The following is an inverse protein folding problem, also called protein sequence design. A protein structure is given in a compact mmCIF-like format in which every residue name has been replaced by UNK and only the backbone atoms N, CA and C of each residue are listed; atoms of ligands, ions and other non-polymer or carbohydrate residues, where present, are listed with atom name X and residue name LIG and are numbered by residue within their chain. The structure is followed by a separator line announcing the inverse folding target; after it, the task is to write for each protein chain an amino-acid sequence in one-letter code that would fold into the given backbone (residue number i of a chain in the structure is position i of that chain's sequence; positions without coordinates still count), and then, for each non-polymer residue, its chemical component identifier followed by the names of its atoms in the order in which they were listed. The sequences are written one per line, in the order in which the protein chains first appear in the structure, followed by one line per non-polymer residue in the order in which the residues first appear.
data_IF_950126714449
#
_entry.id   IF_950126714449
#
_cell.length_a   1.000
_cell.length_b   1.000
_cell.length_c   1.000
_cell.angle_alpha   90.00
_cell.angle_beta   90.00
_cell.angle_gamma   90.00
#
_symmetry.space_group_name_H-M   'P 1'
#
loop_
_entity.id
_entity.type
_entity.pdbx_description
1 polymer ?
#
# COMPACT_ATOMS: atom_id res chain seq x y z
N UNK A 1 31.17 7.44 -9.03
CA UNK A 1 31.44 5.55 -9.47
C UNK A 1 32.96 5.50 -9.57
N UNK A 2 33.32 6.57 -10.07
CA UNK A 2 35.09 6.23 -9.95
C UNK A 2 35.66 5.70 -8.68
N UNK A 3 35.64 6.49 -7.96
CA UNK A 3 36.28 6.26 -6.10
C UNK A 3 35.89 4.56 -6.07
N UNK A 4 34.63 4.33 -6.39
CA UNK A 4 34.07 3.14 -5.60
C UNK A 4 34.84 2.02 -6.81
N UNK A 5 35.13 2.35 -7.93
CA UNK A 5 34.85 1.04 -8.99
C UNK A 5 36.47 -0.14 -8.30
N UNK A 6 36.91 -0.08 -7.53
CA UNK A 6 37.89 -0.80 -6.88
C UNK A 6 36.77 -1.70 -5.65
N UNK A 7 36.01 -1.42 -5.13
CA UNK A 7 34.49 -2.00 -4.53
C UNK A 7 33.69 -2.64 -4.77
N UNK A 8 33.78 -2.45 -7.00
CA UNK A 8 32.76 -2.91 -7.73
C UNK A 8 31.40 -2.27 -6.84
N UNK A 9 31.35 -0.96 -6.70
CA UNK A 9 29.81 -0.48 -6.42
C UNK A 9 29.12 -0.48 -7.67
N UNK A 10 27.71 -0.58 -7.66
CA UNK A 10 27.01 -0.79 -8.71
C UNK A 10 25.95 -0.15 -8.44
N UNK A 11 25.55 0.73 -9.34
CA UNK A 11 24.11 1.43 -9.08
C UNK A 11 23.02 0.40 -8.61
N UNK A 12 22.18 0.47 -7.01
CA UNK A 12 20.79 -0.02 -7.16
C UNK A 12 19.74 0.27 -6.82
N UNK A 13 19.00 -0.14 -7.34
CA UNK A 13 17.49 0.60 -7.07
C UNK A 13 16.63 -0.82 -7.15
N UNK A 14 15.38 -0.70 -5.96
CA UNK A 14 14.61 -1.99 -6.08
C UNK A 14 13.65 -1.48 -7.17
N UNK A 15 13.61 -2.10 -7.94
CA UNK A 15 12.52 -2.38 -9.14
C UNK A 15 11.21 -2.60 -8.59
N UNK A 16 10.43 -2.19 -9.34
CA UNK A 16 8.47 -2.08 -9.25
C UNK A 16 8.00 -3.19 -8.24
N UNK A 17 8.25 -4.50 -9.26
CA UNK A 17 8.05 -5.46 -8.15
C UNK A 17 8.80 -5.77 -6.99
N UNK A 18 9.74 -5.98 -7.03
CA UNK A 18 10.75 -6.29 -5.59
C UNK A 18 9.87 -5.29 -4.16
N UNK A 19 10.03 -3.66 -4.99
CA UNK A 19 9.04 -2.87 -3.78
C UNK A 19 7.96 -3.04 -3.62
N UNK A 20 6.92 -3.60 -4.55
CA UNK A 20 5.60 -3.64 -4.49
C UNK A 20 5.42 -5.50 -3.11
N UNK A 21 6.10 -6.25 -3.71
CA UNK A 21 6.19 -7.22 -3.43
C UNK A 21 7.07 -6.94 -1.47
N UNK A 22 7.92 -6.86 -1.43
CA UNK A 22 8.43 -6.47 0.04
C UNK A 22 7.94 -5.15 0.73
N UNK A 23 6.53 -4.90 0.33
CA UNK A 23 5.69 -3.60 0.63
C UNK A 23 6.32 -2.22 1.10
N UNK A 24 7.60 -1.94 0.49
CA UNK A 24 8.09 -0.62 0.74
C UNK A 24 7.57 0.66 -0.09
N UNK A 25 7.24 1.21 0.62
CA UNK A 25 5.88 2.11 0.49
C UNK A 25 6.79 3.61 -0.01
N UNK A 26 5.90 3.89 -0.98
CA UNK A 26 6.63 5.41 -1.89
C UNK A 26 5.81 6.49 -1.79
N UNK A 27 6.23 7.49 -1.15
CA UNK A 27 5.99 8.97 -0.93
C UNK A 27 5.02 9.19 -2.22
N UNK A 28 3.92 10.11 -2.21
CA UNK A 28 3.08 10.20 -3.91
C UNK A 28 2.62 8.86 -4.12
N UNK A 29 2.96 8.04 -3.80
CA UNK A 29 2.35 7.05 -4.98
C UNK A 29 1.37 5.75 -3.79
N UNK A 30 2.25 5.76 -2.82
CA UNK A 30 1.19 4.61 -1.90
C UNK A 30 0.64 5.85 -0.88
N UNK A 31 1.24 6.65 -0.51
CA UNK A 31 0.97 7.32 0.98
C UNK A 31 1.21 8.81 0.24
N UNK A 32 0.89 9.53 0.90
CA UNK A 32 0.88 11.00 1.19
C UNK A 32 0.34 11.91 2.33
N UNK A 33 0.25 13.21 1.91
CA UNK A 33 0.07 14.14 3.62
C UNK A 33 -1.24 13.94 3.60
N UNK A 34 -2.46 13.51 3.25
CA UNK A 34 -3.34 13.04 3.75
C UNK A 34 -3.92 12.30 4.77
N UNK A 35 -2.58 11.33 4.51
CA UNK A 35 -2.16 9.62 5.32
C UNK A 35 -1.47 9.66 6.71
N UNK A 36 -2.06 9.43 7.53
CA UNK A 36 -1.16 9.22 8.65
C UNK A 36 -0.41 8.10 8.95
N UNK A 37 0.66 8.24 9.78
CA UNK A 37 1.32 6.49 9.92
C UNK A 37 0.43 5.26 10.49
N UNK A 38 -0.30 5.51 11.16
CA UNK A 38 -1.18 4.30 11.64
C UNK A 38 -2.07 3.85 10.27
N UNK A 39 -2.24 4.69 9.23
CA UNK A 39 -3.64 4.58 8.21
C UNK A 39 -2.03 3.32 7.51
N UNK A 40 -0.95 4.03 7.26
CA UNK A 40 0.05 3.42 6.49
C UNK A 40 0.69 2.20 7.20
N UNK A 41 -0.04 1.34 8.16
CA UNK A 41 1.40 0.30 9.02
C UNK A 41 2.53 0.78 9.85
N UNK A 42 2.60 2.19 9.73
CA UNK A 42 3.92 2.86 10.32
C UNK A 42 3.95 3.21 11.63
N UNK A 43 2.98 2.66 12.27
CA UNK A 43 3.18 2.92 13.85
C UNK A 43 4.12 2.62 14.35
N UNK A 44 5.25 1.19 14.31
CA UNK A 44 6.17 0.73 14.80
C UNK A 44 7.12 2.05 15.04
N UNK A 45 7.22 2.91 14.34
CA UNK A 45 8.15 3.82 14.15
C UNK A 45 7.94 4.77 14.81
N UNK A 46 6.57 5.61 15.42
CA UNK A 46 6.06 6.43 16.32
C UNK A 46 5.76 5.96 17.44
N UNK A 47 6.91 6.70 18.38
CA UNK A 47 6.74 6.74 19.46
C UNK A 47 6.07 7.66 20.31
N UNK A 48 4.84 7.74 20.38
CA UNK A 48 3.58 8.71 20.98
C UNK A 48 4.13 8.84 22.77
N UNK A 49 4.67 7.97 23.33
CA UNK A 49 5.09 7.84 24.95
C UNK A 49 5.78 8.28 25.23
N UNK A 50 7.60 8.59 24.52
CA UNK A 50 8.11 9.14 24.53
C UNK A 50 7.97 10.31 25.21
N UNK A 51 9.25 11.12 26.10
CA UNK A 51 9.25 12.33 26.44
C UNK A 51 9.42 13.51 25.15
N UNK A 52 9.86 13.02 23.87
CA UNK A 52 10.23 13.73 23.09
C UNK A 52 9.01 14.59 22.19
N UNK A 53 9.49 15.53 21.96
CA UNK A 53 7.69 16.31 21.19
C UNK A 53 8.46 16.44 20.00
N UNK A 54 7.80 16.29 18.69
CA UNK A 54 7.90 16.22 17.57
C UNK A 54 6.73 16.99 16.62
N UNK A 55 6.98 17.61 15.86
CA UNK A 55 5.36 18.33 14.66
C UNK A 55 4.90 16.97 14.46
N UNK A 56 3.18 17.12 14.82
CA UNK A 56 2.23 16.28 14.97
C UNK A 56 1.21 15.28 15.78
N UNK A 57 2.30 15.23 16.64
CA UNK A 57 2.47 14.26 18.26
C UNK A 57 1.32 14.59 18.68
N UNK A 58 0.55 15.17 19.06
CA UNK A 58 -0.45 15.28 19.57
C UNK A 58 -2.07 15.20 18.80
N UNK A 59 -1.73 15.48 17.47
CA UNK A 59 -2.48 15.11 16.37
C UNK A 59 -2.52 13.89 16.27
N UNK A 60 -1.36 12.79 16.18
CA UNK A 60 -1.81 11.18 15.95
C UNK A 60 -2.21 10.60 17.48
N UNK A 61 -2.07 11.35 18.76
CA UNK A 61 -2.66 10.83 19.82
C UNK A 61 -4.42 10.84 19.56
N UNK A 62 -4.56 11.35 19.42
CA UNK A 62 -5.92 12.30 18.85
C UNK A 62 -6.53 10.86 17.63
N UNK A 63 -5.39 10.78 17.09
CA UNK A 63 -5.89 9.47 16.10
C UNK A 63 -5.89 8.14 17.00
N UNK A 64 -4.88 8.27 17.68
CA UNK A 64 -5.18 6.41 18.22
C UNK A 64 -5.94 6.53 19.32
N UNK A 65 -6.21 7.37 19.91
CA UNK A 65 -7.74 7.57 20.83
C UNK A 65 -9.02 7.11 19.84
N UNK A 66 -9.11 7.90 19.00
CA UNK A 66 -10.24 7.20 18.09
C UNK A 66 -9.83 5.64 17.02
N UNK A 67 -9.06 5.91 16.74
CA UNK A 67 -8.70 4.62 15.95
C UNK A 67 -9.05 5.35 14.09
N UNK A 68 -8.40 4.44 13.39
CA UNK A 68 -8.01 4.59 12.16
C UNK A 68 -9.44 4.41 11.22
N UNK A 69 -9.76 5.17 10.29
CA UNK A 69 -10.73 4.30 9.50
C UNK A 69 -10.70 3.80 8.24
N UNK A 70 -9.41 3.66 7.88
CA UNK A 70 -8.72 3.48 6.85
C UNK A 70 -7.46 2.62 7.19
N UNK A 71 -7.09 1.82 6.24
CA UNK A 71 -5.58 1.34 6.40
C UNK A 71 -5.21 0.87 5.08
N UNK A 72 -3.69 1.02 4.46
CA UNK A 72 -3.28 0.32 3.57
C UNK A 72 -3.02 -1.35 3.09
N UNK A 73 -3.41 -1.69 2.59
CA UNK A 73 -3.36 -3.14 2.75
C UNK A 73 -2.77 -3.90 1.65
N UNK A 74 -2.11 -4.99 1.42
CA UNK A 74 -2.21 -5.78 0.36
C UNK A 74 -3.17 -6.37 -0.39
N UNK A 75 -2.99 -6.15 -2.03
CA UNK A 75 -4.29 -6.53 -2.46
C UNK A 75 -3.96 -8.12 -3.81
N UNK A 76 -4.68 -9.42 -3.77
CA UNK A 76 -4.09 -9.86 -4.87
C UNK A 76 -5.12 -9.53 -6.36
N UNK A 77 -5.40 -9.52 -7.64
CA UNK A 77 -6.23 -9.20 -8.43
C UNK A 77 -6.03 -10.15 -9.71
N UNK A 78 -7.40 -10.67 -9.44
CA UNK A 78 -7.21 -12.02 -10.76
C UNK A 78 -6.78 -11.78 -12.31
N UNK A 79 -6.00 -10.43 -12.47
CA UNK A 79 -5.64 -10.40 -13.78
C UNK A 79 -3.98 -10.59 -14.24
N UNK A 80 -3.39 -11.04 -15.49
CA UNK A 80 -1.98 -10.58 -15.46
C UNK A 80 -1.65 -8.98 -15.85
N UNK A 81 -2.14 -8.67 -16.38
CA UNK A 81 -1.86 -7.12 -16.85
C UNK A 81 -2.53 -6.08 -15.97
N UNK A 82 -1.43 -4.98 -15.53
CA UNK A 82 -1.91 -3.67 -15.10
C UNK A 82 -1.17 -2.63 -15.04
N UNK A 83 -1.62 -1.11 -15.57
CA UNK A 83 -0.98 -0.47 -15.37
C UNK A 83 -1.73 0.68 -14.02
N UNK A 84 -1.22 0.89 -13.14
CA UNK A 84 -1.64 2.02 -12.44
C UNK A 84 -0.78 3.42 -12.36
N UNK A 85 -1.24 4.22 -13.03
CA UNK A 85 -0.78 5.28 -13.71
C UNK A 85 -1.46 6.60 -12.52
N UNK A 86 -2.59 5.98 -11.84
CA UNK A 86 -3.59 7.43 -10.91
C UNK A 86 -3.86 5.56 -10.17
N UNK A 87 -4.40 6.46 -9.11
CA UNK A 87 -5.36 5.33 -8.26
C UNK A 87 -6.61 4.75 -8.36
N UNK A 88 -7.05 3.74 -8.59
CA UNK A 88 -7.96 2.76 -9.28
C UNK A 88 -9.02 2.12 -8.35
N UNK A 89 -10.23 2.73 -8.64
CA UNK A 89 -11.78 2.60 -7.13
C UNK A 89 -11.52 1.19 -7.41
N UNK A 90 -11.53 1.19 -5.54
CA UNK A 90 -12.10 -0.51 -5.21
C UNK A 90 -13.14 -0.46 -4.76
N UNK A 91 -14.50 -1.36 -5.68
CA UNK A 91 -15.88 -1.75 -5.02
C UNK A 91 -15.75 -2.81 -4.69
N UNK A 92 -17.21 -2.30 -3.80
CA UNK A 92 -17.95 -3.99 -3.00
C UNK A 92 -18.87 -4.27 -4.07
N UNK A 93 -19.77 -5.64 -4.33
CA UNK A 93 -20.79 -6.06 -4.73
C UNK A 93 -21.87 -4.99 -4.85
N UNK A 94 -21.92 -4.16 -4.29
CA UNK A 94 -22.90 -3.55 -4.18
C UNK A 94 -22.73 -2.27 -5.04
N UNK A 95 -21.42 -2.33 -5.60
CA UNK A 95 -20.76 -1.05 -6.63
C UNK A 95 -20.41 -0.07 -5.68
N UNK A 96 -20.05 0.44 -4.73
CA UNK A 96 -19.80 1.46 -3.46
C UNK A 96 -18.19 1.25 -3.66
N UNK A 97 -17.34 2.40 -3.39
CA UNK A 97 -16.31 2.25 -3.49
C UNK A 97 -15.96 2.12 -1.66
N UNK A 98 -14.90 1.51 -1.80
CA UNK A 98 -15.11 0.82 -0.36
C UNK A 98 -12.99 1.15 -0.53
N UNK A 99 -12.18 1.77 -1.30
CA UNK A 99 -11.23 1.83 -1.37
C UNK A 99 -10.44 2.28 -2.67
N UNK A 100 -9.19 2.45 -2.89
CA UNK A 100 -8.16 2.51 -4.12
C UNK A 100 -6.90 1.82 -3.84
N UNK A 101 -6.75 1.25 -5.21
CA UNK A 101 -5.22 1.04 -5.16
C UNK A 101 -4.54 2.27 -5.71
N UNK A 102 -3.65 1.81 -5.06
CA UNK A 102 -2.50 2.73 -5.30
C UNK A 102 -0.89 2.80 -6.35
N UNK A 103 -0.69 1.48 -6.35
CA UNK A 103 0.42 0.62 -6.67
C UNK A 103 0.07 -0.52 -7.19
N UNK A 104 0.44 -1.27 -7.92
CA UNK A 104 0.01 -2.68 -8.62
C UNK A 104 1.28 -2.79 -9.87
N UNK A 105 1.23 -4.06 -9.71
CA UNK A 105 2.31 -5.27 -10.95
C UNK A 105 1.82 -6.22 -10.48
N UNK A 106 2.38 -6.99 -12.00
CA UNK A 106 1.94 -8.29 -11.98
C UNK A 106 3.83 -8.98 -11.67
N UNK A 107 3.60 -9.68 -10.56
CA UNK A 107 4.40 -10.29 -9.49
C UNK A 107 4.46 -11.80 -10.54
N UNK A 108 5.90 -12.13 -11.37
CA UNK A 108 6.40 -13.12 -11.42
C UNK A 108 6.71 -14.73 -10.06
N UNK A 109 6.74 -14.29 -9.73
CA UNK A 109 6.56 -15.05 -8.38
C UNK A 109 5.24 -15.10 -7.77
N UNK A 110 4.45 -14.44 -7.42
CA UNK A 110 3.26 -14.53 -7.12
C UNK A 110 2.04 -15.68 -8.24
N UNK A 111 2.28 -15.15 -9.74
CA UNK A 111 1.62 -15.06 -10.73
C UNK A 111 0.36 -14.83 -11.06
N UNK A 112 0.16 -13.74 -10.55
CA UNK A 112 -1.02 -12.52 -9.89
C UNK A 112 -0.25 -11.23 -10.09
N UNK A 113 -1.12 -10.44 -10.37
CA UNK A 113 -1.02 -9.03 -10.01
C UNK A 113 -1.49 -8.76 -8.43
N UNK A 114 -0.51 -8.39 -7.88
CA UNK A 114 -0.21 -7.75 -6.29
C UNK A 114 -0.38 -6.20 -6.12
N UNK A 115 -0.83 -5.86 -5.16
CA UNK A 115 -1.07 -4.35 -5.37
C UNK A 115 -1.16 -3.49 -4.01
N UNK A 116 -0.78 -2.53 -3.90
CA UNK A 116 -0.96 -1.63 -1.92
C UNK A 116 -2.48 -0.91 -2.13
N UNK A 117 -2.88 -0.91 -1.42
CA UNK A 117 -4.61 -0.46 -1.52
C UNK A 117 -4.79 0.60 -0.06
N UNK A 118 -5.31 1.70 0.09
CA UNK A 118 -5.92 2.34 0.85
C UNK A 118 -7.05 1.71 0.88
N UNK A 119 -8.08 1.04 1.95
CA UNK A 119 -9.49 0.12 2.13
C UNK A 119 -9.78 0.79 3.42
N UNK A 120 -11.18 1.41 3.16
CA UNK A 120 -12.13 1.98 4.47
C UNK A 120 -11.82 0.63 5.26
N UNK A 121 -12.32 0.42 6.60
CA UNK A 121 -13.13 0.11 7.70
C UNK A 121 -14.65 -0.43 7.00
N UNK A 122 -15.20 -1.44 7.09
CA UNK A 122 -14.32 -2.44 7.70
C UNK A 122 -14.12 -3.92 6.18
N UNK A 123 -13.73 -3.09 5.24
CA UNK A 123 -12.85 -3.99 4.15
C UNK A 123 -11.63 -4.16 4.13
N UNK A 124 -10.93 -4.00 5.37
CA UNK A 124 -9.77 -4.19 5.65
C UNK A 124 -9.34 -5.89 6.19
N UNK A 125 -10.20 -6.42 6.13
CA UNK A 125 -10.30 -8.04 6.66
C UNK A 125 -9.48 -8.96 5.27
N UNK A 126 -8.64 -10.12 6.07
CA UNK A 126 -7.74 -10.70 4.99
C UNK A 126 -8.68 -11.58 4.49
N UNK A 127 -8.79 -11.47 3.65
CA UNK A 127 -9.62 -12.40 2.02
C UNK A 127 -11.01 -11.97 2.04
N UNK A 128 -11.47 -10.69 2.29
CA UNK A 128 -12.38 -9.77 2.01
C UNK A 128 -12.33 -10.02 0.36
N UNK A 129 -13.30 -10.05 -0.32
CA UNK A 129 -13.02 -10.29 -1.99
C UNK A 129 -13.80 -8.72 -2.11
N UNK A 130 -13.28 -8.48 -3.34
CA UNK A 130 -13.69 -7.05 -4.17
C UNK A 130 -13.49 -7.09 -5.39
N UNK A 131 -14.14 -5.78 -5.95
CA UNK A 131 -14.18 -5.61 -7.32
C UNK A 131 -13.43 -4.99 -8.03
N UNK A 132 -12.68 -4.41 -9.16
CA UNK A 132 -12.21 -3.43 -9.62
C UNK A 132 -11.88 -3.60 -11.17
N UNK A 133 -12.30 -2.08 -11.60
CA UNK A 133 -12.55 -1.96 -13.37
C UNK A 133 -11.15 -1.36 -13.46
N UNK A 134 -10.62 -1.97 -14.67
CA UNK A 134 -9.16 -1.58 -15.12
C UNK A 134 -9.61 -1.57 -16.88
N UNK A 135 -9.34 -0.70 -17.56
CA UNK A 135 -9.49 -0.27 -18.91
C UNK A 135 -11.13 -1.38 -19.06
N UNK A 136 -11.81 -0.78 -18.72
CA UNK A 136 -13.34 -1.37 -18.48
C UNK A 136 -14.01 -2.37 -18.53
N UNK A 137 -12.86 -3.46 -18.20
CA UNK A 137 -12.68 -4.57 -17.63
C UNK A 137 -13.19 -4.44 -16.08
N UNK A 138 -13.91 -5.79 -15.60
CA UNK A 138 -14.30 -6.12 -14.23
C UNK A 138 -13.08 -6.85 -13.53
N UNK A 139 -12.27 -7.23 -12.47
CA UNK A 139 -11.59 -7.83 -12.14
C UNK A 139 -11.99 -8.24 -10.84
N UNK A 140 -11.93 -9.72 -9.93
CA UNK A 140 -12.34 -9.84 -8.58
C UNK A 140 -10.59 -10.00 -8.00
N UNK A 141 -10.75 -9.08 -7.16
CA UNK A 141 -9.46 -9.67 -6.37
C UNK A 141 -9.96 -10.06 -4.91
N UNK A 142 -8.73 -9.83 -3.82
CA UNK A 142 -8.68 -10.39 -2.57
C UNK A 142 -7.99 -9.78 -1.62
N UNK A 143 -7.90 -9.28 -0.56
CA UNK A 143 -7.39 -8.52 0.50
C UNK A 143 -6.73 -9.61 0.99
N UNK A 144 -5.18 -8.72 1.18
CA UNK A 144 -4.06 -9.81 2.19
C UNK A 144 -3.42 -9.25 2.89
N UNK A 145 -2.23 -9.39 3.71
CA UNK A 145 -1.71 -8.50 4.53
C UNK A 145 -0.02 -7.98 4.07
N UNK A 146 0.78 -7.37 4.80
CA UNK A 146 1.35 -6.76 4.09
C UNK A 146 2.52 -7.26 5.19
N UNK A 147 3.87 -7.36 4.98
CA UNK A 147 4.48 -7.27 3.15
C UNK A 147 4.13 -8.47 2.32
N UNK A 148 4.08 -9.04 0.78
CA UNK A 148 3.53 -10.41 0.49
C UNK A 148 4.36 -11.17 0.46
N UNK A 149 5.70 -10.53 0.91
CA UNK A 149 7.40 -12.10 1.67
C UNK A 149 7.81 -12.28 2.59
#
# INVERSE_FOLDING_TARGET
FEVGKEFNVKPGCPNLIERIESALLSYGNDMDNDDNPFECGLDKYVNLDSEVNFLGKEKLKEVRKKGITRKLMGVIIETKEINVSKSINIINDKNSKIGELRSGVYSPHFKKVIGIAMLNKPYCEVSQKFKISINDDVFEGKVCDLPFI
#
